data_IF_259926128298
#
_entry.id   IF_259926128298
#
_cell.length_a   1.000
_cell.length_b   1.000
_cell.length_c   1.000
_cell.angle_alpha   90.00
_cell.angle_beta   90.00
_cell.angle_gamma   90.00
#
_symmetry.space_group_name_H-M   'P 1'
#
loop_
_entity.id
_entity.type
_entity.pdbx_description
1 polymer ?
#
# COMPACT_ATOMS: atom_id res chain seq x y z
N UNK A 1 -2.68 -11.62 8.97
CA UNK A 1 -1.60 -10.85 8.66
C UNK A 1 -2.09 -10.04 7.59
N UNK A 2 -3.52 -10.02 7.19
CA UNK A 2 -3.91 -9.24 5.77
C UNK A 2 -5.27 -8.98 6.90
N UNK A 3 -5.64 -7.46 6.29
CA UNK A 3 -6.93 -6.91 7.00
C UNK A 3 -7.79 -5.92 5.91
N UNK A 4 -8.10 -6.83 4.51
CA UNK A 4 -8.73 -6.05 3.46
C UNK A 4 -7.98 -4.80 2.60
N UNK A 5 -6.29 -4.93 2.86
CA UNK A 5 -5.56 -3.57 2.53
C UNK A 5 -5.74 -2.63 1.26
N UNK A 6 -6.24 -3.42 0.02
CA UNK A 6 -7.05 -2.61 -0.53
C UNK A 6 -8.25 -1.63 -0.74
N UNK A 7 -8.62 -1.60 0.61
CA UNK A 7 -9.94 -0.94 1.48
C UNK A 7 -9.24 0.18 1.74
N UNK A 8 -7.86 0.52 1.76
CA UNK A 8 -7.89 1.49 2.91
C UNK A 8 -7.50 3.04 1.78
N UNK A 9 -8.71 3.82 2.92
CA UNK A 9 -8.44 5.12 2.25
C UNK A 9 -7.13 6.12 2.28
N UNK A 10 -6.56 5.68 2.78
CA UNK A 10 -4.56 6.27 3.28
C UNK A 10 -3.30 5.10 3.35
N UNK A 11 -2.09 5.69 2.65
CA UNK A 11 -1.12 5.02 3.16
C UNK A 11 -1.12 4.62 4.60
N UNK A 12 -1.20 5.38 5.36
CA UNK A 12 -1.13 5.15 6.67
C UNK A 12 -2.37 3.89 7.32
N UNK A 13 -3.49 4.06 7.21
CA UNK A 13 -4.18 2.87 6.61
C UNK A 13 -3.58 1.63 6.22
N UNK A 14 -3.43 1.83 4.90
CA UNK A 14 -2.57 0.59 4.21
C UNK A 14 -1.90 0.06 5.07
N UNK A 15 -0.62 0.53 5.96
CA UNK A 15 0.16 -0.30 6.35
C UNK A 15 -0.42 -0.79 7.75
N UNK A 16 -1.40 -0.38 8.48
CA UNK A 16 -2.17 -0.84 9.28
C UNK A 16 -2.68 -2.47 9.57
N UNK A 17 -3.44 -2.49 7.84
CA UNK A 17 -3.68 -3.78 7.20
C UNK A 17 -2.72 -4.76 6.19
N UNK A 18 -1.93 -4.19 5.86
CA UNK A 18 -1.12 -4.86 5.30
C UNK A 18 0.30 -5.44 6.35
N UNK A 19 0.58 -6.73 5.87
CA UNK A 19 1.84 -7.53 6.82
C UNK A 19 1.32 -6.94 8.04
N UNK A 20 0.46 -7.08 8.85
CA UNK A 20 0.51 -6.41 10.16
C UNK A 20 1.37 -6.70 11.56
N UNK A 21 2.20 -7.97 11.18
CA UNK A 21 2.96 -8.76 11.98
C UNK A 21 4.33 -7.81 11.84
N UNK A 22 4.71 -7.87 10.85
CA UNK A 22 5.91 -6.58 10.25
C UNK A 22 5.64 -5.35 10.23
N UNK A 23 4.39 -4.69 10.18
CA UNK A 23 4.07 -3.50 10.12
C UNK A 23 4.54 -3.08 11.62
N UNK A 24 4.03 -3.84 12.67
CA UNK A 24 3.71 -3.65 14.09
C UNK A 24 5.35 -3.74 14.21
N UNK A 25 5.86 -4.82 14.19
CA UNK A 25 7.78 -4.82 14.15
C UNK A 25 8.52 -3.71 14.07
N UNK A 26 8.14 -3.24 12.98
CA UNK A 26 8.66 -2.15 12.39
C UNK A 26 8.30 -0.97 12.85
N UNK A 27 7.22 -0.27 13.43
CA UNK A 27 6.60 0.24 14.41
C UNK A 27 7.88 0.24 15.80
N UNK A 28 7.19 -0.79 16.43
CA UNK A 28 8.01 -1.24 17.85
C UNK A 28 8.83 -0.94 18.05
N UNK A 29 10.01 -1.66 16.73
CA UNK A 29 11.56 -1.67 17.20
C UNK A 29 12.47 -0.82 16.37
N UNK A 30 11.71 -0.60 15.45
CA UNK A 30 12.30 0.84 14.50
C UNK A 30 11.91 2.28 14.83
N UNK A 31 10.58 2.29 14.76
CA UNK A 31 9.81 3.76 14.75
C UNK A 31 10.06 4.30 15.70
N UNK A 32 9.73 3.51 17.23
CA UNK A 32 9.84 4.20 18.30
C UNK A 32 11.43 4.57 18.81
N UNK A 33 11.97 3.65 18.64
CA UNK A 33 13.41 3.48 18.87
C UNK A 33 13.93 4.59 18.38
N UNK A 34 14.06 5.29 17.31
CA UNK A 34 14.41 6.35 16.89
C UNK A 34 13.33 7.77 17.41
N UNK A 35 12.53 7.49 18.50
CA UNK A 35 11.82 8.70 19.01
C UNK A 35 10.77 8.72 18.17
N UNK A 36 10.22 8.33 17.84
CA UNK A 36 8.43 7.87 16.80
C UNK A 36 7.95 9.84 16.82
N UNK A 37 7.38 9.96 17.17
CA UNK A 37 6.60 11.39 17.32
C UNK A 37 7.25 12.66 18.21
N UNK A 38 8.19 12.05 19.03
CA UNK A 38 7.97 12.53 20.39
C UNK A 38 9.45 13.82 20.28
N UNK A 39 10.07 13.76 19.33
CA UNK A 39 11.04 14.48 18.96
C UNK A 39 10.53 15.69 17.63
N UNK A 40 9.65 15.99 17.63
CA UNK A 40 9.34 17.70 16.98
C UNK A 40 9.12 16.76 14.97
N UNK A 41 7.71 17.79 14.65
CA UNK A 41 7.63 17.66 13.50
C UNK A 41 8.73 16.87 12.30
N UNK A 42 10.03 17.60 12.24
CA UNK A 42 10.41 17.22 11.18
C UNK A 42 11.31 15.99 11.21
N UNK A 43 11.61 15.51 12.84
CA UNK A 43 11.85 14.32 13.36
C UNK A 43 11.69 13.42 13.03
N UNK A 44 10.06 13.44 13.00
CA UNK A 44 8.77 12.37 12.65
C UNK A 44 9.02 12.20 11.26
N UNK A 45 9.12 12.73 10.41
CA UNK A 45 9.06 12.95 8.95
C UNK A 45 10.53 12.06 8.76
N UNK A 46 11.85 12.21 9.49
CA UNK A 46 12.74 11.39 8.79
C UNK A 46 12.94 10.39 9.45
N UNK A 47 12.06 9.74 10.70
CA UNK A 47 11.78 8.88 11.05
C UNK A 47 10.51 7.46 10.33
N UNK A 48 9.35 8.26 9.98
CA UNK A 48 8.82 7.39 8.89
C UNK A 48 9.91 6.96 7.61
N UNK A 49 10.74 7.76 7.21
CA UNK A 49 11.62 7.71 6.04
C UNK A 49 12.70 6.62 6.18
N UNK A 50 13.04 6.66 7.02
CA UNK A 50 14.49 5.71 7.91
C UNK A 50 13.67 4.58 7.95
N UNK A 51 12.85 4.68 8.42
CA UNK A 51 12.09 3.17 9.16
C UNK A 51 11.71 2.43 7.85
N UNK A 52 11.10 3.12 6.85
CA UNK A 52 10.52 1.97 5.41
C UNK A 52 11.44 2.09 4.39
N UNK A 53 12.61 2.89 4.43
CA UNK A 53 14.33 2.62 3.78
C UNK A 53 14.38 1.20 4.69
N UNK A 54 14.52 1.51 5.66
CA UNK A 54 15.63 -0.05 6.24
C UNK A 54 14.09 -1.17 6.12
N UNK A 55 12.78 -1.01 6.06
CA UNK A 55 12.07 -2.15 5.28
C UNK A 55 12.10 -2.63 4.47
N UNK A 56 12.56 -1.75 3.49
CA UNK A 56 13.02 -2.46 1.78
C UNK A 56 14.26 -2.57 1.87
N UNK A 57 15.38 -2.31 2.43
CA UNK A 57 16.47 -3.04 2.72
C UNK A 57 16.44 -4.22 3.03
N UNK A 58 15.25 -4.63 3.93
CA UNK A 58 15.01 -6.06 4.68
C UNK A 58 14.85 -7.05 3.63
N UNK A 59 14.06 -6.64 2.45
CA UNK A 59 13.48 -7.24 1.75
C UNK A 59 15.07 -7.78 0.37
N UNK A 60 15.85 -6.91 0.52
CA UNK A 60 17.35 -7.38 -0.78
C UNK A 60 17.64 -6.10 -0.68
N UNK A 61 19.19 -5.89 -1.17
CA UNK A 61 20.04 -5.37 -1.41
C UNK A 61 19.84 -4.96 -2.37
N UNK A 62 18.73 -4.11 -2.99
CA UNK A 62 18.97 -3.30 -4.48
C UNK A 62 18.15 -2.21 -4.42
N UNK A 63 18.75 -1.93 -5.76
CA UNK A 63 18.07 0.23 -5.94
C UNK A 63 16.33 -0.11 -5.77
N UNK A 64 15.74 -1.38 -6.18
CA UNK A 64 14.24 -1.13 -6.57
C UNK A 64 13.63 -1.40 -5.34
N UNK A 65 14.15 -2.18 -4.07
CA UNK A 65 13.85 -2.34 -2.63
C UNK A 65 14.17 -1.05 -2.32
N UNK A 66 15.28 -0.15 -2.07
CA UNK A 66 15.24 1.25 -1.39
C UNK A 66 14.41 2.39 -2.40
N UNK A 67 13.96 2.40 -3.46
CA UNK A 67 13.22 3.29 -3.79
C UNK A 67 11.95 2.81 -3.37
N UNK A 68 11.27 1.47 -3.33
CA UNK A 68 10.10 0.87 -3.03
C UNK A 68 10.15 1.75 -1.15
N UNK A 69 11.33 1.63 -0.78
CA UNK A 69 11.15 1.48 1.01
C UNK A 69 10.89 3.38 0.79
N UNK A 70 11.45 3.94 0.01
CA UNK A 70 11.68 5.85 -0.26
C UNK A 70 10.37 5.96 -0.44
N UNK A 71 9.23 5.30 -1.55
CA UNK A 71 8.31 5.68 -2.21
C UNK A 71 7.18 5.57 -0.86
N UNK A 72 6.88 4.58 -0.19
CA UNK A 72 6.49 4.48 0.97
C UNK A 72 6.61 5.17 2.54
N UNK A 73 7.90 5.42 2.25
CA UNK A 73 8.37 6.43 3.49
C UNK A 73 7.67 8.45 3.30
N UNK A 74 8.19 8.31 1.97
CA UNK A 74 7.64 9.90 1.74
C UNK A 74 6.19 9.91 1.64
N UNK A 75 5.53 8.98 1.24
CA UNK A 75 3.99 9.10 0.94
C UNK A 75 3.47 8.82 2.41
N UNK A 76 4.26 8.08 3.52
CA UNK A 76 3.48 8.02 4.60
C UNK A 76 4.44 9.83 5.64
N UNK A 77 4.99 10.22 5.43
CA UNK A 77 5.35 11.73 6.26
C UNK A 77 4.88 12.79 5.00
N UNK A 78 4.60 13.00 3.48
CA UNK A 78 3.46 13.73 3.31
C UNK A 78 1.63 13.21 3.68
N UNK A 79 1.30 12.50 3.78
CA UNK A 79 -0.18 11.97 4.85
C UNK A 79 0.01 12.85 6.02
N UNK A 80 1.16 12.41 6.19
CA UNK A 80 1.08 13.02 7.97
C UNK A 80 1.73 14.72 7.51
N UNK A 81 2.28 14.86 7.04
CA UNK A 81 2.28 16.88 7.07
C UNK A 81 0.54 17.01 6.66
N UNK A 82 0.03 17.01 5.90
CA UNK A 82 -1.15 17.11 5.15
C UNK A 82 -1.90 17.04 6.16
N UNK A 83 -2.00 15.86 6.87
CA UNK A 83 -2.60 15.75 8.57
C UNK A 83 -2.59 16.83 9.36
N UNK A 84 -1.08 17.30 9.62
CA UNK A 84 -0.96 18.36 10.13
C UNK A 84 -1.42 19.84 10.12
N UNK A 85 -1.06 19.63 9.03
CA UNK A 85 -1.50 21.34 8.20
C UNK A 85 -2.75 21.61 7.53
N UNK A 86 -3.37 20.46 7.44
CA UNK A 86 -4.81 20.77 6.75
C UNK A 86 -5.85 20.16 7.58
N UNK A 87 -6.71 20.77 8.68
CA UNK A 87 -7.54 20.86 9.31
C UNK A 87 -8.72 20.17 8.64
N UNK A 88 -9.37 20.45 7.71
CA UNK A 88 -10.50 20.04 6.56
C UNK A 88 -9.76 18.49 6.44
N UNK A 89 -8.60 17.95 5.95
CA UNK A 89 -8.60 16.57 5.89
C UNK A 89 -8.46 15.53 6.90
N UNK A 90 -8.26 16.28 8.18
CA UNK A 90 -8.79 15.46 9.42
C UNK A 90 -10.07 14.44 9.02
N UNK A 91 -9.73 13.23 9.67
CA UNK A 91 -10.92 12.66 9.66
C UNK A 91 -11.87 13.01 11.14
N UNK A 92 -12.73 13.62 10.79
CA UNK A 92 -12.88 14.02 12.85
C UNK A 92 -14.44 13.04 12.53
N UNK A 93 -13.99 11.71 13.69
CA UNK A 93 -14.12 10.87 14.39
C UNK A 93 -14.28 9.72 13.10
N UNK A 94 -15.43 8.75 12.45
CA UNK A 94 -15.31 7.56 11.98
C UNK A 94 -15.77 7.88 10.82
N UNK A 95 -16.49 10.01 10.59
CA UNK A 95 -16.97 9.87 9.14
C UNK A 95 -16.46 10.80 8.35
N UNK A 96 -15.62 9.96 7.23
CA UNK A 96 -15.17 10.24 5.99
C UNK A 96 -15.66 10.26 5.25
N UNK A 97 -16.30 11.49 4.51
CA UNK A 97 -17.27 11.26 3.80
C UNK A 97 -17.43 10.61 2.74
N UNK A 98 -18.11 9.84 1.95
CA UNK A 98 -18.20 8.54 0.90
C UNK A 98 -17.07 8.56 -0.07
N UNK A 99 -17.37 9.78 -1.02
CA UNK A 99 -16.70 10.23 -1.70
C UNK A 99 -15.31 10.81 -1.55
N UNK A 100 -14.73 11.48 -0.51
CA UNK A 100 -13.56 11.64 0.07
C UNK A 100 -12.43 10.16 0.23
N UNK A 101 -13.50 8.88 0.43
CA UNK A 101 -12.97 7.59 0.76
C UNK A 101 -12.54 7.09 -0.22
N UNK A 102 -13.52 6.97 -1.16
CA UNK A 102 -13.48 6.57 -2.96
C UNK A 102 -12.13 7.20 -3.49
N UNK A 103 -12.17 8.60 -3.29
CA UNK A 103 -10.90 8.95 -3.98
C UNK A 103 -9.50 8.96 -2.92
N UNK A 104 -9.73 8.68 -1.67
CA UNK A 104 -8.25 8.09 -1.23
C UNK A 104 -8.02 6.69 -1.61
N UNK A 105 -8.95 5.94 -1.15
CA UNK A 105 -8.62 4.26 -1.98
C UNK A 105 -8.18 4.38 -3.25
N UNK A 106 -9.07 5.16 -3.98
CA UNK A 106 -8.07 4.97 -5.49
C UNK A 106 -6.67 5.60 -5.61
N UNK A 107 -6.32 6.89 -4.89
CA UNK A 107 -4.47 6.91 -4.13
C UNK A 107 -4.25 6.00 -3.83
N UNK A 108 -4.53 5.74 -2.81
CA UNK A 108 -3.75 4.77 -1.91
C UNK A 108 -3.28 3.42 -2.69
N UNK A 109 -4.53 3.17 -3.57
CA UNK A 109 -4.73 1.71 -4.40
C UNK A 109 -3.33 2.02 -5.65
N UNK A 110 -3.56 3.37 -6.26
CA UNK A 110 -2.40 3.31 -7.36
C UNK A 110 -1.01 3.53 -7.01
N UNK A 111 -0.79 4.20 -5.82
CA UNK A 111 0.62 4.12 -5.27
C UNK A 111 1.36 3.18 -4.80
N UNK A 112 0.23 1.78 -4.02
CA UNK A 112 0.43 0.98 -3.75
C UNK A 112 1.07 -0.19 -4.94
N UNK A 113 0.66 -0.06 -6.37
CA UNK A 113 0.22 -0.55 -7.44
C UNK A 113 1.58 -0.17 -8.05
N UNK A 114 1.67 1.55 -7.84
CA UNK A 114 3.46 1.83 -8.64
C UNK A 114 4.09 1.16 -7.44
N UNK A 115 3.80 1.29 -6.35
CA UNK A 115 5.33 0.28 -5.31
C UNK A 115 5.66 -1.07 -6.05
N UNK A 116 4.23 -1.25 -6.09
CA UNK A 116 4.32 -3.26 -6.65
C UNK A 116 4.97 -3.26 -7.86
N UNK A 117 5.31 -2.33 -8.91
CA UNK A 117 6.10 -2.25 -10.04
C UNK A 117 8.38 -2.09 -9.31
N UNK A 118 8.27 -1.24 -8.80
CA UNK A 118 9.37 -1.44 -8.46
C UNK A 118 9.85 -2.17 -7.20
N UNK A 119 8.94 -3.21 -6.49
CA UNK A 119 9.03 -4.24 -5.74
C UNK A 119 9.28 -5.43 -6.81
N UNK A 120 8.43 -5.24 -7.86
CA UNK A 120 9.09 -7.08 -8.26
C UNK A 120 9.79 -7.17 -9.69
N UNK A 121 10.32 -5.46 -10.26
CA UNK A 121 11.21 -5.69 -11.26
C UNK A 121 12.54 -5.71 -10.92
N UNK A 122 13.13 -6.96 -11.40
CA UNK A 122 14.28 -7.27 -11.43
C UNK A 122 15.97 -6.37 -11.60
N UNK A 123 15.19 -5.32 -11.91
CA UNK A 123 15.99 -4.29 -12.67
C UNK A 123 15.17 -2.81 -12.67
N UNK A 124 16.07 -1.54 -12.89
CA UNK A 124 15.79 -0.26 -12.99
C UNK A 124 14.71 -0.20 -14.24
N UNK A 125 15.59 -1.46 -15.36
CA UNK A 125 16.00 -0.78 -16.80
C UNK A 125 14.41 -1.22 -16.64
N UNK A 126 13.93 -2.71 -16.42
CA UNK A 126 12.52 -3.02 -16.80
C UNK A 126 11.25 -2.46 -15.78
N UNK A 127 11.66 -1.54 -14.40
CA UNK A 127 10.82 -0.79 -14.09
C UNK A 127 10.19 0.51 -15.14
N UNK A 128 11.48 1.09 -15.92
CA UNK A 128 11.23 2.11 -17.05
C UNK A 128 10.74 1.37 -18.28
N UNK A 129 10.69 0.09 -18.99
CA UNK A 129 10.42 -0.60 -19.42
C UNK A 129 8.56 -1.17 -19.57
N UNK A 130 8.01 -1.51 -18.06
CA UNK A 130 6.97 -1.34 -17.29
C UNK A 130 5.92 0.15 -17.83
N UNK A 131 6.61 1.04 -17.42
CA UNK A 131 6.43 2.45 -17.27
C UNK A 131 5.75 2.69 -18.30
N UNK A 132 6.82 2.70 -19.53
CA UNK A 132 7.03 3.02 -20.86
C UNK A 132 5.81 2.04 -21.66
N UNK A 133 5.60 1.24 -21.35
CA UNK A 133 4.37 0.29 -21.86
C UNK A 133 3.23 0.86 -21.34
N UNK A 134 3.01 1.12 -20.33
CA UNK A 134 1.57 2.06 -19.19
C UNK A 134 1.05 3.49 -19.84
N UNK A 135 2.27 3.94 -20.02
CA UNK A 135 2.36 5.57 -20.38
C UNK A 135 2.13 5.97 -21.71
N UNK A 136 2.91 5.27 -22.89
CA UNK A 136 3.20 5.46 -23.95
C UNK A 136 2.87 4.26 -24.99
N UNK A 137 3.22 3.08 -24.12
CA UNK A 137 2.60 2.01 -25.63
C UNK A 137 2.15 1.21 -25.47
N UNK A 138 0.42 1.70 -24.54
CA UNK A 138 -0.70 0.96 -23.67
C UNK A 138 -1.26 -0.09 -24.97
N UNK A 139 -1.78 -1.19 -25.07
CA UNK A 139 -2.37 -2.07 -26.24
C UNK A 139 -3.47 -2.61 -25.53
N UNK A 140 -4.79 -1.87 -25.41
CA UNK A 140 -5.71 -2.48 -24.97
C UNK A 140 -6.53 -3.49 -25.91
N UNK A 141 -6.55 -3.98 -26.67
CA UNK A 141 -6.99 -4.65 -27.51
C UNK A 141 -6.10 -6.25 -27.43
N UNK A 142 -5.13 -6.46 -26.68
CA UNK A 142 -4.72 -7.52 -26.90
C UNK A 142 -5.07 -8.27 -25.05
N UNK A 143 -5.74 -7.41 -24.43
CA UNK A 143 -6.37 -7.34 -23.58
C UNK A 143 -7.08 -8.90 -23.03
N UNK A 144 -8.00 -9.50 -24.30
CA UNK A 144 -9.06 -10.46 -24.27
C UNK A 144 -8.14 -11.56 -24.79
N UNK A 145 -6.78 -11.52 -25.56
CA UNK A 145 -6.28 -12.11 -25.81
C UNK A 145 -5.36 -12.62 -24.31
N UNK A 146 -5.08 -11.84 -23.74
CA UNK A 146 -4.39 -11.74 -21.95
C UNK A 146 -5.48 -12.80 -21.20
N UNK A 147 -6.36 -12.26 -20.94
CA UNK A 147 -7.86 -13.14 -20.29
C UNK A 147 -7.52 -14.56 -20.71
N UNK A 148 -7.88 -14.49 -21.90
CA UNK A 148 -8.14 -16.21 -22.14
C UNK A 148 -6.59 -17.09 -22.52
N UNK A 149 -5.93 -16.69 -22.39
CA UNK A 149 -4.31 -17.52 -22.51
C UNK A 149 -4.65 -17.19 -20.76
N UNK A 150 -4.41 -16.33 -20.07
CA UNK A 150 -4.34 -16.81 -18.09
C UNK A 150 -5.41 -16.45 -17.60
N UNK A 151 -6.96 -17.55 -18.09
CA UNK A 151 -7.91 -17.62 -17.35
C UNK A 151 -7.65 -18.10 -16.12
N UNK A 152 -7.22 -19.17 -16.03
CA UNK A 152 -6.99 -19.54 -14.49
C UNK A 152 -6.59 -18.87 -13.55
N UNK A 153 -5.47 -17.48 -13.85
CA UNK A 153 -5.46 -16.70 -12.94
C UNK A 153 -6.21 -15.85 -12.82
N UNK A 154 -6.96 -15.29 -13.93
CA UNK A 154 -7.82 -14.32 -13.46
C UNK A 154 -9.45 -14.96 -13.07
N UNK A 155 -9.53 -15.99 -12.61
CA UNK A 155 -10.92 -16.75 -12.33
C UNK A 155 -10.38 -16.68 -10.61
N UNK A 156 -8.99 -16.74 -10.21
CA UNK A 156 -8.26 -16.64 -9.21
C UNK A 156 -8.46 -15.62 -8.26
N UNK A 157 -8.30 -14.34 -8.89
CA UNK A 157 -7.86 -12.92 -9.12
C UNK A 157 -9.47 -12.58 -8.51
N UNK A 158 -10.21 -12.97 -9.29
CA UNK A 158 -12.05 -12.57 -9.14
C UNK A 158 -12.79 -13.19 -8.12
N UNK A 159 -12.38 -14.13 -7.42
CA UNK A 159 -12.25 -14.86 -6.24
C UNK A 159 -11.70 -14.46 -5.03
N UNK A 160 -10.42 -13.86 -5.41
CA UNK A 160 -9.49 -13.43 -4.25
C UNK A 160 -10.61 -11.84 -4.26
N UNK A 161 -10.67 -11.26 -4.99
CA UNK A 161 -11.26 -9.66 -5.39
C UNK A 161 -12.13 -10.13 -4.24
N UNK A 162 -13.64 -11.34 -4.33
CA UNK A 162 -14.58 -11.57 -3.98
C UNK A 162 -14.47 -11.58 -2.40
N UNK A 163 -13.15 -12.45 -2.17
CA UNK A 163 -12.86 -12.72 -0.45
C UNK A 163 -12.56 -11.46 0.46
N UNK A 164 -11.58 -10.43 -0.84
CA UNK A 164 -10.88 -9.36 -0.28
C UNK A 164 -12.29 -8.18 0.04
N UNK A 165 -13.04 -8.08 -0.69
CA UNK A 165 -14.42 -7.07 -0.66
C UNK A 165 -15.41 -7.48 0.11
N UNK A 166 -15.63 -8.62 1.06
CA UNK A 166 -16.54 -9.37 1.55
C UNK A 166 -17.02 -8.55 2.69
N UNK A 167 -18.20 -8.64 3.76
CA UNK A 167 -18.12 -7.71 4.62
C UNK A 167 -17.58 -8.59 5.93
N UNK A 168 -16.99 -7.84 6.91
CA UNK A 168 -16.94 -8.68 8.03
C UNK A 168 -17.75 -9.87 8.74
N UNK A 169 -19.39 -9.08 8.60
CA UNK A 169 -20.31 -10.01 8.55
C UNK A 169 -20.24 -11.52 8.06
N UNK A 170 -20.63 -11.71 7.12
CA UNK A 170 -19.84 -12.89 6.42
C UNK A 170 -18.38 -13.36 6.32
N UNK A 171 -17.50 -12.89 6.45
CA UNK A 171 -16.28 -13.61 6.61
C UNK A 171 -16.34 -14.19 8.52
N UNK A 172 -16.73 -13.32 9.26
CA UNK A 172 -16.79 -14.60 10.34
C UNK A 172 -18.10 -15.35 10.73
N UNK A 173 -19.04 -15.35 9.52
CA UNK A 173 -20.00 -16.20 9.12
C UNK A 173 -19.17 -17.64 9.23
N UNK A 174 -18.09 -17.25 8.09
CA UNK A 174 -17.51 -19.19 7.26
C UNK A 174 -16.50 -19.11 8.26
N UNK A 175 -15.79 -18.24 8.89
CA UNK A 175 -14.77 -18.72 10.11
C UNK A 175 -15.22 -19.53 10.85
N UNK A 176 -16.77 -19.17 11.54
CA UNK A 176 -17.64 -19.82 12.44
C UNK A 176 -17.85 -21.36 12.01
N UNK A 177 -17.93 -21.50 10.83
CA UNK A 177 -18.28 -22.84 9.85
C UNK A 177 -16.99 -24.04 9.99
N UNK A 178 -16.32 -22.86 9.87
CA UNK A 178 -14.86 -23.98 9.51
C UNK A 178 -13.66 -24.48 10.99
N UNK A 179 -14.76 -23.91 12.39
CA UNK A 179 -14.05 -23.48 13.65
C UNK A 179 -14.90 -24.61 13.93
#
# INVERSE_FOLDING_TARGET
>A
NFDSPYQSATITEFWRRWHISLSSWLKDYLYISLGGNRKGKIRTYINLLITMLLGGLWHGASVSFILWGALHGVALAVHKFVMNHFSSFKPLGSEMKPWRRVIGVLITFHLVCFGWILFRADSMQTVGEVLTQIFTNFHPEVFMQFVVGYKGVFVLMVVGYILHFMPKSAENGLQAVVT
#
